data_IF_965323081940
#
_entry.id   IF_965323081940
#
_cell.length_a   1.000
_cell.length_b   1.000
_cell.length_c   1.000
_cell.angle_alpha   90.00
_cell.angle_beta   90.00
_cell.angle_gamma   90.00
#
_symmetry.space_group_name_H-M   'P 1'
#
loop_
_entity.id
_entity.type
_entity.pdbx_description
1 polymer ?
#
# COMPACT_ATOMS: atom_id res chain seq x y z
N UNK A 1 1.48 -21.28 6.22
CA UNK A 1 1.60 -20.11 5.96
C UNK A 1 2.57 -19.37 6.92
N UNK A 2 2.97 -17.96 5.89
CA UNK A 2 4.02 -17.18 6.24
C UNK A 2 3.30 -15.88 5.82
N UNK A 3 4.19 -14.60 6.73
CA UNK A 3 3.97 -13.45 6.86
C UNK A 3 5.00 -12.71 6.82
N UNK A 4 4.89 -12.36 5.50
CA UNK A 4 6.30 -11.31 5.24
C UNK A 4 6.46 -9.52 5.60
N UNK A 5 7.30 -8.92 6.16
CA UNK A 5 7.18 -7.82 6.43
C UNK A 5 8.55 -7.26 5.82
N UNK A 6 8.48 -6.00 5.92
CA UNK A 6 9.48 -5.04 5.65
C UNK A 6 9.81 -3.80 6.60
N UNK A 7 10.69 -3.40 7.12
CA UNK A 7 11.29 -1.80 7.85
C UNK A 7 11.42 -0.62 6.98
N UNK A 8 10.10 0.04 7.50
CA UNK A 8 9.93 1.50 7.13
C UNK A 8 10.37 2.95 8.02
N UNK A 9 11.38 3.50 7.40
CA UNK A 9 11.46 4.64 8.22
C UNK A 9 9.97 5.98 8.84
N UNK A 10 10.29 6.13 10.06
CA UNK A 10 9.27 7.02 10.80
C UNK A 10 9.29 8.15 10.44
N UNK A 11 8.33 8.97 9.49
CA UNK A 11 8.13 10.43 9.28
C UNK A 11 8.95 11.26 10.37
N UNK A 12 8.98 11.10 11.72
CA UNK A 12 9.00 12.25 12.29
C UNK A 12 10.80 11.88 13.42
N UNK A 13 11.74 11.20 12.23
CA UNK A 13 12.59 10.96 13.14
C UNK A 13 13.68 11.75 12.08
N UNK A 14 12.97 12.14 11.25
CA UNK A 14 14.12 13.07 10.41
C UNK A 14 14.49 14.22 10.86
N UNK A 15 14.14 14.65 12.52
CA UNK A 15 15.14 15.22 13.33
C UNK A 15 16.20 14.81 14.33
N UNK A 16 16.45 13.51 14.32
CA UNK A 16 17.47 12.47 15.01
C UNK A 16 18.52 11.89 14.21
N UNK A 17 19.27 12.17 14.43
CA UNK A 17 20.77 11.61 13.82
C UNK A 17 20.22 10.06 13.65
N UNK A 18 19.76 9.38 14.38
CA UNK A 18 19.42 7.78 14.54
C UNK A 18 17.95 7.57 13.94
N UNK A 19 17.48 7.19 12.55
CA UNK A 19 15.84 7.44 12.25
C UNK A 19 15.30 6.23 13.00
N UNK A 20 14.23 6.44 13.40
CA UNK A 20 13.20 4.70 14.20
C UNK A 20 13.31 4.08 12.58
N UNK A 21 12.20 3.25 13.11
CA UNK A 21 11.70 2.25 11.56
C UNK A 21 10.78 1.40 12.46
N UNK A 22 9.57 1.21 11.71
CA UNK A 22 8.77 0.41 12.46
C UNK A 22 8.46 -1.08 11.09
N UNK A 23 7.88 -1.90 11.37
CA UNK A 23 7.63 -3.02 10.31
C UNK A 23 6.24 -2.68 9.53
N UNK A 24 6.09 -3.05 8.67
CA UNK A 24 5.02 -3.02 7.54
C UNK A 24 4.59 -4.31 7.00
N UNK A 25 3.50 -4.86 6.88
CA UNK A 25 3.67 -6.14 6.52
C UNK A 25 3.92 -6.23 4.86
N UNK A 26 4.07 -6.68 4.09
CA UNK A 26 4.56 -6.57 2.63
C UNK A 26 3.30 -7.00 1.73
N UNK A 27 2.34 -6.47 1.16
CA UNK A 27 1.09 -6.85 0.70
C UNK A 27 1.20 -7.96 -0.55
N UNK A 28 0.97 -9.31 -0.89
CA UNK A 28 1.20 -9.97 -1.82
C UNK A 28 0.23 -10.07 -3.00
N UNK A 29 -0.89 -9.59 -2.35
CA UNK A 29 -1.86 -9.57 -3.59
C UNK A 29 -3.61 -9.28 -2.72
N UNK A 30 -4.76 -8.74 -3.50
CA UNK A 30 -5.68 -9.07 -2.94
C UNK A 30 -6.90 -9.78 -3.14
N UNK A 31 -7.22 -10.75 -2.00
CA UNK A 31 -8.07 -11.64 -2.37
C UNK A 31 -9.74 -10.75 -2.69
N UNK A 32 -10.61 -10.78 -3.92
CA UNK A 32 -11.89 -10.47 -3.70
C UNK A 32 -12.86 -11.41 -3.59
N UNK A 33 -13.53 -10.74 -3.58
CA UNK A 33 -15.17 -11.73 -3.30
C UNK A 33 -15.45 -12.71 -4.20
N UNK A 34 -14.98 -12.88 -6.02
CA UNK A 34 -15.15 -13.67 -6.11
C UNK A 34 -14.16 -15.02 -6.04
N UNK A 35 -13.12 -14.49 -5.63
CA UNK A 35 -11.66 -15.62 -5.19
C UNK A 35 -12.38 -15.75 -4.08
N UNK A 36 -13.38 -15.69 -2.96
CA UNK A 36 -13.52 -15.71 -1.66
C UNK A 36 -14.37 -16.66 -2.07
N UNK A 37 -15.77 -16.58 -2.71
CA UNK A 37 -16.60 -17.46 -3.40
C UNK A 37 -16.46 -18.63 -3.67
N UNK A 38 -14.91 -18.83 -4.53
CA UNK A 38 -14.16 -19.78 -4.90
C UNK A 38 -13.90 -21.06 -4.00
N UNK A 39 -12.96 -20.18 -3.20
CA UNK A 39 -12.32 -21.18 -2.15
C UNK A 39 -13.27 -21.80 -0.86
N UNK A 40 -14.05 -20.98 -0.85
CA UNK A 40 -15.37 -21.15 0.00
C UNK A 40 -16.49 -22.38 -0.32
N UNK A 41 -16.57 -22.39 -2.13
CA UNK A 41 -17.16 -23.59 -2.36
C UNK A 41 -16.05 -24.52 -2.62
N UNK A 42 -14.71 -24.84 -2.28
CA UNK A 42 -13.96 -25.94 -2.36
C UNK A 42 -14.09 -26.54 -0.87
N UNK A 43 -14.81 -25.88 0.01
CA UNK A 43 -14.82 -26.30 1.45
C UNK A 43 -16.26 -26.97 2.04
N UNK A 44 -16.94 -26.69 1.36
CA UNK A 44 -18.59 -26.70 1.54
C UNK A 44 -19.70 -26.80 -0.08
N UNK A 45 -20.65 -26.99 0.76
CA UNK A 45 -21.85 -27.36 -0.23
C UNK A 45 -22.35 -26.37 -0.62
N UNK A 46 -21.99 -25.11 -0.75
CA UNK A 46 -22.29 -23.84 -1.21
C UNK A 46 -22.17 -23.61 -2.50
N UNK A 47 -22.79 -22.96 -3.53
CA UNK A 47 -22.67 -22.28 -4.21
C UNK A 47 -21.73 -21.02 -4.33
N UNK A 48 -21.07 -20.77 -5.38
CA UNK A 48 -20.45 -19.70 -5.42
C UNK A 48 -21.76 -17.87 -5.68
N UNK A 49 -22.89 -18.67 -6.25
CA UNK A 49 -24.01 -17.22 -5.86
C UNK A 49 -24.46 -17.60 -4.96
N UNK A 50 -24.58 -18.37 -4.17
CA UNK A 50 -25.38 -18.81 -2.52
C UNK A 50 -24.25 -18.01 -1.09
N UNK A 51 -22.69 -17.90 -1.85
CA UNK A 51 -21.59 -17.17 -1.30
C UNK A 51 -22.18 -15.84 -1.33
N UNK A 52 -21.68 -15.00 -2.69
CA UNK A 52 -22.03 -14.05 -2.61
C UNK A 52 -23.63 -13.70 -2.20
N UNK A 53 -24.49 -14.07 -2.55
CA UNK A 53 -26.24 -13.84 -1.51
C UNK A 53 -26.34 -13.50 -0.71
N UNK A 54 -25.43 -14.51 0.89
CA UNK A 54 -24.82 -14.18 1.91
C UNK A 54 -24.22 -13.27 2.22
N UNK A 55 -22.82 -13.09 1.49
CA UNK A 55 -22.29 -11.92 1.60
C UNK A 55 -23.33 -10.34 1.50
N UNK A 56 -24.00 -10.25 0.91
CA UNK A 56 -24.88 -8.93 0.92
C UNK A 56 -25.73 -9.25 1.51
N UNK A 57 -26.41 -9.73 1.37
CA UNK A 57 -27.53 -10.01 2.95
C UNK A 57 -27.05 -9.82 4.21
N UNK A 58 -25.98 -10.49 4.31
CA UNK A 58 -25.12 -9.98 5.42
C UNK A 58 -24.48 -8.22 5.70
N UNK A 59 -23.97 -7.73 4.92
CA UNK A 59 -23.82 -6.65 4.74
C UNK A 59 -24.84 -5.86 5.11
N UNK A 60 -26.22 -6.12 3.85
CA UNK A 60 -27.42 -5.29 4.43
C UNK A 60 -27.75 -5.23 5.58
N UNK A 61 -27.74 -6.29 6.68
CA UNK A 61 -28.35 -6.28 8.08
C UNK A 61 -26.89 -6.00 8.62
N UNK A 62 -25.66 -6.40 8.65
CA UNK A 62 -24.87 -5.14 9.48
C UNK A 62 -25.05 -3.67 9.45
N UNK A 63 -25.21 -3.06 8.29
CA UNK A 63 -25.77 -1.46 7.97
C UNK A 63 -27.50 -1.14 8.21
N UNK A 64 -28.00 -2.12 8.73
CA UNK A 64 -29.47 -2.04 9.44
C UNK A 64 -29.05 -1.82 10.99
N UNK A 65 -28.43 -3.05 11.39
CA UNK A 65 -28.38 -2.63 12.99
C UNK A 65 -27.36 -1.59 13.45
N UNK A 66 -26.35 -1.72 12.51
CA UNK A 66 -25.23 -0.53 12.66
C UNK A 66 -25.95 0.76 13.02
N UNK A 67 -27.06 1.05 11.84
CA UNK A 67 -27.85 2.18 11.92
C UNK A 67 -28.90 2.76 13.07
N UNK A 68 -29.46 1.70 13.79
CA UNK A 68 -29.99 1.48 15.11
C UNK A 68 -28.85 1.34 16.44
N UNK A 69 -27.84 2.02 16.08
CA UNK A 69 -27.17 2.18 17.12
C UNK A 69 -26.36 0.96 17.64
N UNK A 70 -26.71 -0.22 17.18
CA UNK A 70 -26.07 -1.61 17.75
C UNK A 70 -24.78 -2.01 17.44
N UNK A 71 -24.56 -2.72 18.18
CA UNK A 71 -22.82 -3.28 17.97
C UNK A 71 -23.21 -4.95 17.36
N UNK A 72 -22.91 -5.00 16.04
CA UNK A 72 -22.73 -6.29 15.53
C UNK A 72 -21.77 -7.67 15.91
N UNK A 73 -22.05 -8.44 16.10
CA UNK A 73 -20.81 -9.28 16.56
C UNK A 73 -20.96 -10.58 15.49
N UNK A 74 -19.91 -10.67 14.98
CA UNK A 74 -19.70 -11.92 14.22
C UNK A 74 -19.06 -13.22 14.58
N UNK A 75 -19.74 -14.26 14.87
CA UNK A 75 -18.61 -15.23 15.87
C UNK A 75 -17.43 -15.75 14.75
N UNK A 76 -16.23 -15.99 15.61
CA UNK A 76 -14.88 -16.29 15.04
C UNK A 76 -14.19 -15.08 13.78
N UNK A 77 -15.06 -14.02 13.83
CA UNK A 77 -14.95 -13.14 12.89
C UNK A 77 -14.42 -12.07 13.92
N UNK A 78 -15.47 -11.61 14.61
CA UNK A 78 -15.11 -9.88 15.43
C UNK A 78 -16.30 -9.03 15.44
N UNK A 79 -16.31 -8.22 16.03
CA UNK A 79 -17.02 -6.80 16.82
C UNK A 79 -16.82 -5.75 16.01
N UNK A 80 -18.25 -5.05 15.02
CA UNK A 80 -18.14 -3.89 14.82
C UNK A 80 -19.02 -3.02 15.11
N UNK A 81 -18.87 -1.86 15.12
CA UNK A 81 -19.59 -0.44 16.24
C UNK A 81 -19.51 0.74 15.39
N UNK A 82 -20.14 1.52 15.23
CA UNK A 82 -20.31 3.02 14.81
C UNK A 82 -19.50 3.77 15.40
N UNK A 83 -18.68 4.52 14.79
CA UNK A 83 -18.03 5.81 15.39
C UNK A 83 -18.60 6.87 15.31
N UNK A 84 -18.69 8.17 15.85
CA UNK A 84 -18.90 9.43 15.68
C UNK A 84 -18.32 10.29 15.77
N UNK A 85 -17.93 11.12 15.04
CA UNK A 85 -17.39 12.60 15.59
C UNK A 85 -18.12 13.80 15.47
N UNK A 86 -17.78 14.89 16.42
CA UNK A 86 -17.93 16.27 16.32
C UNK A 86 -17.27 17.38 15.12
N UNK A 87 -18.40 18.38 14.04
CA UNK A 87 -16.74 19.01 13.50
C UNK A 87 -17.20 20.20 14.31
N UNK A 88 -18.00 20.50 15.52
CA UNK A 88 -17.24 21.56 16.70
C UNK A 88 -16.92 21.12 17.89
N UNK A 89 -16.18 22.15 18.77
CA UNK A 89 -16.01 21.82 19.83
C UNK A 89 -17.63 22.01 20.63
N UNK A 90 -17.76 20.44 21.66
CA UNK A 90 -19.24 20.37 22.21
C UNK A 90 -18.38 21.33 23.77
N UNK A 91 -18.55 22.33 24.62
CA UNK A 91 -18.29 22.70 25.30
C UNK A 91 -19.19 22.58 26.40
N UNK A 92 -20.46 22.48 26.06
CA UNK A 92 -21.63 22.54 26.61
C UNK A 92 -22.69 21.44 26.27
N UNK A 93 -23.22 20.15 27.29
CA UNK A 93 -24.33 19.60 26.86
C UNK A 93 -25.92 20.28 26.63
N UNK A 94 -25.96 20.66 25.27
CA UNK A 94 -27.20 21.50 25.47
C UNK A 94 -28.38 20.64 24.09
N UNK A 95 -29.31 20.92 24.11
CA UNK A 95 -30.48 19.94 23.47
C UNK A 95 -30.51 20.33 22.12
N UNK A 96 -29.51 21.46 21.85
CA UNK A 96 -29.39 21.89 20.22
C UNK A 96 -27.78 21.56 19.83
N UNK A 97 -27.58 20.78 20.44
CA UNK A 97 -25.82 20.15 19.85
C UNK A 97 -26.15 18.95 18.76
N UNK A 98 -27.44 18.82 18.30
CA UNK A 98 -27.60 17.45 17.27
C UNK A 98 -26.93 17.74 16.13
N UNK A 99 -27.25 18.87 15.10
CA UNK A 99 -26.56 19.36 14.32
C UNK A 99 -24.86 18.81 14.29
N UNK A 100 -24.17 19.16 15.26
CA UNK A 100 -22.72 19.04 15.11
C UNK A 100 -21.95 17.42 15.13
N UNK A 101 -23.10 16.61 15.41
CA UNK A 101 -22.86 15.30 15.87
C UNK A 101 -22.72 14.29 14.20
N UNK A 102 -21.78 13.72 13.58
CA UNK A 102 -22.04 13.47 12.16
C UNK A 102 -21.33 12.12 12.35
N UNK A 103 -21.71 10.89 11.82
CA UNK A 103 -21.05 9.83 11.59
C UNK A 103 -19.49 9.54 10.88
N UNK A 104 -18.55 8.98 11.48
CA UNK A 104 -17.44 9.09 11.57
C UNK A 104 -16.44 8.12 10.67
N UNK A 105 -17.02 6.53 11.22
CA UNK A 105 -16.34 5.34 10.44
C UNK A 105 -17.22 4.32 11.36
N UNK A 106 -16.87 2.98 10.91
CA UNK A 106 -17.24 1.75 11.40
C UNK A 106 -16.05 1.48 12.19
N UNK A 107 -15.93 1.01 12.99
CA UNK A 107 -14.69 0.31 13.45
C UNK A 107 -14.85 -1.35 13.95
N UNK A 108 -13.68 -2.22 13.42
CA UNK A 108 -13.72 -3.54 13.49
C UNK A 108 -12.81 -4.05 14.92
N UNK A 109 -13.16 -4.89 15.64
CA UNK A 109 -12.43 -5.71 16.13
C UNK A 109 -12.17 -6.87 16.21
N UNK A 110 -11.15 -7.98 15.87
CA UNK A 110 -10.96 -9.34 15.65
C UNK A 110 -11.18 -9.72 17.25
N UNK A 111 -12.18 -11.12 16.51
CA UNK A 111 -12.10 -12.40 17.44
C UNK A 111 -11.08 -12.73 18.47
N UNK A 112 -11.18 -13.37 19.19
CA UNK A 112 -9.77 -13.94 20.19
C UNK A 112 -9.35 -15.10 19.37
N UNK A 113 -9.92 -15.97 18.66
CA UNK A 113 -9.68 -17.22 17.85
C UNK A 113 -8.89 -16.59 16.11
N UNK A 114 -9.26 -15.45 15.70
CA UNK A 114 -8.86 -14.82 14.32
C UNK A 114 -7.74 -14.50 15.12
N UNK A 115 -7.42 -13.64 15.99
CA UNK A 115 -6.27 -13.39 16.75
C UNK A 115 -4.92 -14.44 16.69
N UNK A 116 -5.46 -15.55 17.48
CA UNK A 116 -4.97 -16.54 18.02
C UNK A 116 -4.35 -17.40 17.04
N UNK A 117 -5.00 -17.18 15.64
CA UNK A 117 -4.98 -18.01 14.44
C UNK A 117 -3.88 -17.12 13.81
N UNK A 118 -4.05 -16.28 13.90
CA UNK A 118 -2.62 -15.26 13.53
C UNK A 118 -1.16 -15.46 13.94
N UNK A 119 -1.48 -14.98 15.57
CA UNK A 119 -0.42 -15.41 16.16
C UNK A 119 0.54 -16.39 16.14
N UNK A 120 -0.02 -17.67 15.60
CA UNK A 120 0.72 -18.85 14.85
C UNK A 120 1.51 -18.95 13.75
N UNK A 121 1.22 -17.26 13.21
CA UNK A 121 1.90 -17.42 11.67
C UNK A 121 3.00 -17.37 12.07
N UNK A 122 4.02 -17.82 10.75
CA UNK A 122 5.64 -17.72 10.86
C UNK A 122 5.78 -15.98 9.69
N UNK A 123 6.19 -15.22 11.02
CA UNK A 123 7.12 -13.68 10.25
C UNK A 123 8.28 -13.75 9.79
N UNK A 124 8.27 -13.72 8.27
CA UNK A 124 10.06 -13.43 7.93
C UNK A 124 9.45 -11.83 7.25
N UNK A 125 11.32 -11.74 6.95
CA UNK A 125 11.55 -10.61 6.43
C UNK A 125 11.30 -10.59 5.18
N UNK A 126 10.71 -10.04 4.03
CA UNK A 126 10.48 -9.90 3.02
C UNK A 126 12.11 -9.61 2.13
N UNK A 127 12.89 -10.49 1.25
CA UNK A 127 13.86 -10.09 0.17
C UNK A 127 13.14 -9.09 -1.05
N UNK A 128 11.77 -8.94 -0.89
CA UNK A 128 11.44 -8.29 -1.99
C UNK A 128 10.76 -6.63 -1.37
N UNK A 129 11.76 -5.62 -2.10
CA UNK A 129 11.90 -4.17 -1.64
C UNK A 129 10.67 -3.70 -2.76
N UNK A 130 9.87 -3.79 -1.57
CA UNK A 130 8.34 -2.72 -1.92
C UNK A 130 8.53 -1.28 -1.98
N UNK A 131 9.17 -0.80 -1.59
CA UNK A 131 9.71 0.70 -1.84
C UNK A 131 11.19 1.13 -3.19
N UNK A 132 11.35 2.20 -3.56
CA UNK A 132 12.28 2.52 -4.10
C UNK A 132 12.76 3.17 -2.59
N UNK A 133 14.40 2.78 -3.12
CA UNK A 133 15.37 3.68 -1.66
C UNK A 133 15.63 4.90 -2.18
N UNK A 134 15.29 5.08 -0.87
CA UNK A 134 15.52 7.13 -0.58
C UNK A 134 16.96 7.50 -1.30
N UNK A 135 16.74 7.68 -2.64
CA UNK A 135 18.09 8.39 -3.19
C UNK A 135 18.32 9.79 -3.13
N UNK A 136 19.16 10.39 -3.38
CA UNK A 136 19.26 12.01 -3.58
C UNK A 136 19.14 12.19 -5.35
N UNK A 137 19.04 12.64 -5.89
CA UNK A 137 19.60 13.21 -6.68
C UNK A 137 20.75 13.21 -7.55
N UNK A 138 22.19 13.51 -6.38
CA UNK A 138 23.19 13.22 -6.94
C UNK A 138 23.54 11.88 -6.66
N UNK A 139 22.99 11.04 -5.80
CA UNK A 139 23.15 9.57 -6.22
C UNK A 139 22.83 8.83 -7.17
N UNK A 140 21.69 9.05 -7.72
CA UNK A 140 21.34 8.64 -9.02
C UNK A 140 22.02 8.97 -9.97
N UNK A 141 22.39 10.64 -10.08
CA UNK A 141 22.91 10.85 -11.18
C UNK A 141 24.60 9.92 -11.50
N UNK A 142 25.14 10.10 -9.84
CA UNK A 142 26.53 9.11 -9.77
C UNK A 142 26.23 7.64 -10.22
N UNK A 143 25.29 7.27 -10.19
CA UNK A 143 24.86 5.78 -10.57
C UNK A 143 24.97 5.51 -11.98
N UNK A 144 23.99 6.88 -12.56
CA UNK A 144 23.92 6.75 -14.01
C UNK A 144 25.42 7.13 -14.61
N UNK A 145 26.23 8.29 -14.12
CA UNK A 145 27.48 8.32 -14.50
C UNK A 145 28.28 7.17 -14.63
N UNK A 146 28.41 6.05 -13.79
CA UNK A 146 29.27 4.78 -13.67
C UNK A 146 28.47 3.66 -14.95
N UNK A 147 27.38 3.89 -14.31
CA UNK A 147 26.25 2.69 -15.85
C UNK A 147 27.02 3.46 -17.17
N UNK A 148 26.67 4.71 -17.78
CA UNK A 148 27.60 5.26 -19.05
C UNK A 148 28.78 4.87 -19.33
N UNK A 149 29.31 4.76 -18.42
CA UNK A 149 31.11 4.58 -18.47
C UNK A 149 31.43 3.14 -19.11
N UNK A 150 30.71 2.42 -19.04
CA UNK A 150 30.15 0.95 -19.80
C UNK A 150 29.58 0.74 -20.75
N UNK A 151 28.34 1.75 -20.58
CA UNK A 151 26.99 1.19 -21.53
C UNK A 151 26.50 2.62 -22.20
N UNK A 152 26.40 2.56 -23.52
CA UNK A 152 25.60 3.44 -24.21
C UNK A 152 24.13 3.80 -23.84
N UNK A 153 23.58 2.69 -23.55
CA UNK A 153 22.27 2.94 -23.45
C UNK A 153 21.52 2.47 -22.34
N UNK A 154 20.40 2.86 -21.39
CA UNK A 154 19.87 2.31 -20.39
C UNK A 154 18.55 1.81 -20.36
N UNK A 155 17.57 0.78 -19.93
CA UNK A 155 16.42 0.29 -20.40
C UNK A 155 15.47 0.83 -19.33
N UNK A 156 14.46 1.41 -18.84
CA UNK A 156 13.63 1.27 -17.23
C UNK A 156 13.72 0.60 -16.63
N UNK A 157 13.84 -1.13 -17.02
CA UNK A 157 14.03 -1.76 -16.15
C UNK A 157 15.59 -2.17 -15.66
N UNK A 158 16.90 -1.91 -16.37
CA UNK A 158 18.29 -1.37 -16.23
C UNK A 158 17.87 -0.71 -15.02
N UNK A 159 17.84 1.11 -15.09
CA UNK A 159 17.49 2.29 -14.30
C UNK A 159 16.75 1.55 -13.32
N UNK A 160 15.85 0.76 -12.87
CA UNK A 160 14.99 0.11 -11.75
C UNK A 160 16.08 -0.76 -10.64
N UNK A 161 16.69 -1.53 -11.34
CA UNK A 161 17.76 -2.15 -10.71
C UNK A 161 18.57 -1.82 -9.47
N UNK A 162 19.48 -0.92 -11.05
CA UNK A 162 20.71 0.31 -11.23
C UNK A 162 20.56 0.96 -9.63
N UNK A 163 19.12 2.12 -9.38
CA UNK A 163 18.58 2.52 -8.45
C UNK A 163 18.01 2.16 -7.62
N UNK A 164 17.44 0.52 -7.58
CA UNK A 164 16.67 0.01 -6.58
C UNK A 164 15.50 0.72 -6.17
N UNK A 165 14.59 1.26 -7.82
CA UNK A 165 13.46 2.18 -7.49
C UNK A 165 12.50 0.85 -7.81
N UNK A 166 11.01 1.30 -7.57
CA UNK A 166 9.85 0.92 -8.22
C UNK A 166 9.61 1.26 -9.21
N UNK A 167 8.45 0.85 -9.84
CA UNK A 167 8.09 1.27 -11.48
C UNK A 167 8.05 2.84 -11.76
N UNK A 168 7.14 2.77 -10.67
CA UNK A 168 6.40 4.59 -10.71
C UNK A 168 7.15 5.49 -10.12
N UNK A 169 7.95 5.05 -9.35
CA UNK A 169 9.13 5.92 -8.91
C UNK A 169 10.72 6.62 -9.84
N UNK A 170 10.80 5.15 -10.71
CA UNK A 170 11.78 4.93 -12.16
C UNK A 170 11.77 5.57 -13.03
N UNK A 171 9.77 5.52 -13.29
CA UNK A 171 9.31 6.24 -14.66
C UNK A 171 8.99 7.93 -14.08
N UNK A 172 8.87 8.31 -12.91
CA UNK A 172 8.64 10.01 -12.81
C UNK A 172 10.26 10.67 -12.98
N UNK A 173 11.20 9.72 -12.18
CA UNK A 173 12.65 10.01 -12.03
C UNK A 173 13.25 10.08 -13.72
N UNK A 174 13.23 9.08 -14.52
CA UNK A 174 13.59 9.23 -15.88
C UNK A 174 12.79 10.18 -16.45
N UNK A 175 11.40 10.28 -16.79
CA UNK A 175 10.77 11.91 -16.88
C UNK A 175 11.49 13.03 -16.86
N UNK A 176 11.17 13.52 -15.48
CA UNK A 176 12.38 14.53 -15.22
C UNK A 176 13.67 14.83 -16.04
N UNK A 177 14.57 13.30 -15.69
CA UNK A 177 15.41 14.04 -16.69
C UNK A 177 15.71 13.88 -18.11
N UNK A 178 14.21 13.31 -18.54
CA UNK A 178 14.47 13.52 -19.65
C UNK A 178 13.86 14.94 -20.30
N UNK A 179 12.85 15.54 -19.29
CA UNK A 179 12.53 17.08 -19.06
C UNK A 179 13.27 17.94 -18.99
N UNK A 180 14.52 17.37 -18.21
CA UNK A 180 16.14 18.52 -18.05
C UNK A 180 16.62 18.33 -19.20
N UNK A 181 16.39 17.32 -20.15
CA UNK A 181 17.51 17.11 -21.34
C UNK A 181 18.81 16.31 -20.97
N UNK A 182 18.96 15.79 -19.65
CA UNK A 182 20.08 14.94 -19.57
C UNK A 182 19.98 13.66 -19.99
N UNK A 183 18.48 12.71 -20.55
CA UNK A 183 18.55 11.27 -21.43
C UNK A 183 17.94 12.06 -22.55
N UNK A 184 17.84 10.96 -23.20
CA UNK A 184 17.16 11.18 -24.46
C UNK A 184 16.51 10.05 -24.77
N UNK A 185 15.16 9.58 -24.99
CA UNK A 185 14.83 8.18 -25.48
C UNK A 185 15.13 8.53 -27.09
N UNK A 186 15.53 7.04 -27.33
CA UNK A 186 15.75 6.71 -28.54
C UNK A 186 15.41 5.54 -29.17
N UNK A 187 14.22 5.30 -28.39
CA UNK A 187 13.06 4.36 -29.21
C UNK A 187 11.80 4.38 -29.09
N UNK A 188 11.03 3.45 -29.57
CA UNK A 188 9.24 3.51 -28.81
C UNK A 188 8.93 3.85 -27.61
N UNK A 189 8.25 4.64 -27.53
CA UNK A 189 7.11 5.25 -26.17
C UNK A 189 6.84 3.50 -25.63
N UNK A 190 6.48 2.43 -25.83
CA UNK A 190 6.25 0.94 -25.56
C UNK A 190 7.47 0.38 -25.04
N UNK A 191 8.35 0.73 -25.63
CA UNK A 191 9.77 0.17 -25.43
C UNK A 191 10.86 0.58 -25.08
N UNK A 192 10.70 1.91 -24.02
CA UNK A 192 11.81 3.33 -23.79
C UNK A 192 13.17 2.74 -23.68
N UNK A 193 13.96 3.12 -24.56
CA UNK A 193 15.36 2.86 -24.55
C UNK A 193 16.41 4.58 -24.26
N UNK A 194 17.07 4.59 -23.09
CA UNK A 194 17.28 5.68 -23.13
C UNK A 194 19.11 5.89 -23.23
N UNK A 195 19.75 7.14 -23.93
CA UNK A 195 20.64 7.29 -24.03
C UNK A 195 21.20 8.81 -23.06
N UNK A 196 22.42 9.47 -22.91
CA UNK A 196 23.10 10.49 -22.16
C UNK A 196 22.96 11.52 -23.30
N UNK A 197 22.42 12.72 -22.94
CA UNK A 197 23.00 13.64 -24.13
C UNK A 197 24.59 14.60 -23.60
N UNK A 198 24.76 14.70 -24.76
CA UNK A 198 26.19 15.82 -24.77
C UNK A 198 26.53 16.10 -23.29
N UNK A 199 27.68 16.20 -23.02
CA UNK A 199 27.77 17.26 -22.08
C UNK A 199 27.30 16.25 -20.33
N UNK A 200 26.11 15.23 -20.18
CA UNK A 200 25.67 14.83 -19.12
C UNK A 200 26.41 13.28 -19.19
N UNK A 201 26.75 13.15 -17.59
CA UNK A 201 27.07 11.02 -17.12
C UNK A 201 28.49 10.94 -17.89
N UNK A 202 29.19 12.17 -18.03
CA UNK A 202 30.32 11.78 -18.53
C UNK A 202 30.68 11.47 -20.29
N UNK A 203 29.60 12.04 -21.03
CA UNK A 203 29.83 11.61 -22.22
C UNK A 203 30.15 13.37 -22.65
N UNK A 204 30.80 12.98 -23.71
CA UNK A 204 31.50 14.19 -24.35
C UNK A 204 30.31 14.63 -25.83
#
# INVERSE_FOLDING_TARGET
MSLHYEFYRNPQSDKEEQGTYHPRVVTTGKVDTEQLARDIQQECSLTRSDVKAMLAALADKMAQYLSEGKRVYLEDIGYFKVNLQSNQEITAIDDKGVGKVLFKSISFRADERLKKTMMSTKIYRSNLKQHSMPLTNEEIEAKLTEHFATNAVITRRQFQFLCQLLKPTACRIIKRLVDEGKLKNIASLRSPVYMPTSGNFGCE
#
